data_IF_544965890505
#
_entry.id   IF_544965890505
#
_cell.length_a   1.000
_cell.length_b   1.000
_cell.length_c   1.000
_cell.angle_alpha   90.00
_cell.angle_beta   90.00
_cell.angle_gamma   90.00
#
_symmetry.space_group_name_H-M   'P 1'
#
loop_
_entity.id
_entity.type
_entity.pdbx_description
1 polymer ?
#
# COMPACT_ATOMS: atom_id res chain seq x y z
N UNK A 1 6.71 2.93 -31.58
CA UNK A 1 7.16 1.81 -30.51
C UNK A 1 8.60 1.56 -30.88
N UNK A 2 9.13 0.99 -31.24
CA UNK A 2 10.53 0.44 -31.77
C UNK A 2 11.37 1.66 -31.42
N UNK A 3 11.10 2.79 -31.65
CA UNK A 3 12.25 4.07 -31.10
C UNK A 3 12.33 4.36 -29.18
N UNK A 4 10.88 3.93 -28.94
CA UNK A 4 10.37 4.38 -27.64
C UNK A 4 11.27 2.96 -26.76
N UNK A 5 10.71 1.79 -27.31
CA UNK A 5 12.02 0.96 -26.35
C UNK A 5 13.29 0.86 -26.39
N UNK A 6 13.74 1.13 -27.82
CA UNK A 6 15.25 1.58 -27.97
C UNK A 6 15.90 2.72 -26.62
N UNK A 7 14.85 3.78 -26.66
CA UNK A 7 15.24 5.04 -26.00
C UNK A 7 15.57 4.65 -24.20
N UNK A 8 14.19 3.57 -24.07
CA UNK A 8 14.06 2.65 -22.45
C UNK A 8 15.58 1.92 -22.38
N UNK A 9 15.35 1.00 -23.18
CA UNK A 9 16.68 -0.24 -23.10
C UNK A 9 18.03 0.42 -22.78
N UNK A 10 18.17 1.30 -23.81
CA UNK A 10 19.60 2.40 -23.73
C UNK A 10 19.95 2.71 -22.44
N UNK A 11 19.07 3.50 -22.23
CA UNK A 11 19.01 4.55 -20.75
C UNK A 11 19.04 3.65 -20.23
N UNK A 12 18.43 2.26 -19.47
CA UNK A 12 18.48 2.17 -18.20
C UNK A 12 20.10 0.86 -18.58
N UNK A 13 20.26 0.52 -19.42
CA UNK A 13 21.80 -0.17 -19.27
C UNK A 13 23.08 0.86 -18.95
N UNK A 14 22.59 2.41 -19.39
CA UNK A 14 23.39 3.09 -18.85
C UNK A 14 23.32 3.20 -17.76
N UNK A 15 22.01 3.49 -17.47
CA UNK A 15 22.02 3.70 -15.30
C UNK A 15 22.42 2.76 -14.71
N UNK A 16 22.03 1.65 -15.02
CA UNK A 16 22.88 -0.05 -14.48
C UNK A 16 24.31 0.22 -14.52
N UNK A 17 25.02 0.63 -15.39
CA UNK A 17 26.21 0.72 -15.62
C UNK A 17 27.06 1.59 -14.47
N UNK A 18 26.68 2.78 -14.56
CA UNK A 18 26.77 4.54 -13.82
C UNK A 18 26.40 3.56 -12.44
N UNK A 19 25.84 3.03 -12.22
CA UNK A 19 25.22 2.21 -10.80
C UNK A 19 25.96 1.76 -9.94
N UNK A 20 26.40 0.42 -11.20
CA UNK A 20 27.90 -0.32 -10.28
C UNK A 20 28.95 0.12 -10.63
N UNK A 21 29.60 1.11 -11.51
CA UNK A 21 30.60 1.60 -11.01
C UNK A 21 30.88 2.31 -9.94
N UNK A 22 29.66 3.01 -9.89
CA UNK A 22 29.74 4.06 -8.31
C UNK A 22 29.13 3.22 -6.65
N UNK A 23 28.49 2.06 -7.03
CA UNK A 23 28.60 1.35 -6.03
C UNK A 23 30.08 0.26 -5.72
N UNK A 24 30.83 0.36 -7.02
CA UNK A 24 32.25 0.48 -6.32
C UNK A 24 33.16 1.15 -6.51
N UNK A 25 32.51 2.73 -5.95
CA UNK A 25 33.69 3.47 -5.58
C UNK A 25 33.54 3.89 -4.06
N UNK A 26 33.14 2.81 -3.40
CA UNK A 26 32.96 3.28 -1.73
C UNK A 26 32.19 4.82 -1.17
N UNK A 27 31.72 5.38 -2.38
CA UNK A 27 30.91 7.05 -1.98
C UNK A 27 30.10 6.58 -0.78
N UNK A 28 29.86 7.31 0.32
CA UNK A 28 29.35 7.77 1.22
C UNK A 28 27.45 7.52 1.01
N UNK A 29 26.80 7.83 -0.41
CA UNK A 29 25.80 7.67 -0.72
C UNK A 29 25.28 7.06 -1.64
N UNK A 30 26.31 5.90 -1.72
CA UNK A 30 26.17 5.19 -2.87
C UNK A 30 25.14 3.89 -2.21
N UNK A 31 24.49 3.40 -1.35
CA UNK A 31 23.66 2.76 -0.40
C UNK A 31 22.13 3.78 -1.23
N UNK A 32 22.02 4.79 -0.79
CA UNK A 32 21.05 5.48 -0.98
C UNK A 32 21.06 5.69 -2.60
N UNK A 33 21.57 5.85 -3.45
CA UNK A 33 21.79 6.09 -4.94
C UNK A 33 21.31 5.29 -5.36
N UNK A 34 21.59 3.91 -5.05
CA UNK A 34 21.45 2.60 -5.43
C UNK A 34 19.88 2.38 -5.20
N UNK A 35 19.32 2.40 -3.64
CA UNK A 35 18.01 2.59 -3.46
C UNK A 35 17.43 3.13 -4.45
N UNK A 36 17.35 4.41 -4.76
CA UNK A 36 16.59 5.57 -5.81
C UNK A 36 16.68 4.71 -6.72
N UNK A 37 17.66 3.98 -7.48
CA UNK A 37 17.39 3.31 -8.65
C UNK A 37 17.05 2.28 -8.52
N UNK A 38 16.69 1.75 -7.45
CA UNK A 38 15.86 0.18 -7.65
C UNK A 38 14.56 0.99 -7.60
N UNK A 39 14.14 1.59 -7.18
CA UNK A 39 12.67 2.35 -6.91
C UNK A 39 12.08 3.31 -8.13
N UNK A 40 13.09 3.61 -9.02
CA UNK A 40 12.67 4.27 -10.11
C UNK A 40 12.68 3.06 -11.46
N UNK A 41 13.10 2.07 -11.05
CA UNK A 41 12.86 0.42 -12.43
C UNK A 41 11.89 -0.16 -11.28
N UNK A 42 11.71 -0.04 -10.26
CA UNK A 42 10.30 -0.89 -9.73
C UNK A 42 9.12 0.02 -10.46
N UNK A 43 9.12 1.58 -10.64
CA UNK A 43 8.13 2.34 -11.71
C UNK A 43 8.06 1.97 -12.76
N UNK A 44 8.99 1.63 -13.64
CA UNK A 44 9.77 1.16 -15.16
C UNK A 44 9.22 0.09 -15.60
N UNK A 45 9.49 -1.17 -14.60
CA UNK A 45 9.01 -2.21 -14.55
C UNK A 45 7.52 -2.03 -14.64
N UNK A 46 7.00 -1.72 -13.98
CA UNK A 46 5.60 -1.54 -13.53
C UNK A 46 4.51 -0.70 -14.88
N UNK A 47 4.98 0.02 -15.30
CA UNK A 47 4.66 0.82 -16.59
C UNK A 47 4.73 0.02 -17.75
N UNK A 48 5.63 -1.48 -17.67
CA UNK A 48 5.81 -1.75 -18.77
C UNK A 48 5.28 -3.10 -18.90
N UNK A 49 4.41 -3.29 -17.53
CA UNK A 49 3.54 -4.41 -17.19
C UNK A 49 4.76 -5.75 -16.49
N UNK A 50 5.66 -5.66 -16.41
CA UNK A 50 6.68 -6.61 -15.99
C UNK A 50 6.59 -6.69 -14.72
N UNK A 51 5.56 -6.67 -13.74
CA UNK A 51 5.46 -7.02 -12.82
C UNK A 51 6.57 -7.94 -11.96
N UNK A 52 6.96 -9.03 -12.88
CA UNK A 52 7.93 -10.10 -12.21
C UNK A 52 9.39 -9.04 -11.83
N UNK A 53 10.22 -8.78 -12.62
CA UNK A 53 11.44 -8.03 -12.64
C UNK A 53 10.90 -6.38 -11.83
N UNK A 54 9.72 -6.13 -11.60
CA UNK A 54 9.49 -4.97 -10.48
C UNK A 54 9.32 -5.23 -9.44
N UNK A 55 9.06 -6.76 -8.86
CA UNK A 55 9.22 -7.50 -8.13
C UNK A 55 10.61 -8.07 -7.44
N UNK A 56 11.61 -7.98 -8.93
CA UNK A 56 12.98 -8.23 -8.39
C UNK A 56 13.33 -7.51 -7.45
N UNK A 57 13.18 -6.47 -8.42
CA UNK A 57 14.14 -4.65 -7.99
C UNK A 57 13.49 -4.36 -6.58
N UNK A 58 12.44 -4.58 -6.45
CA UNK A 58 12.03 -4.42 -4.71
C UNK A 58 12.79 -5.21 -3.63
N UNK A 59 12.67 -6.39 -4.01
CA UNK A 59 13.27 -7.49 -3.47
C UNK A 59 14.68 -7.34 -2.48
N UNK A 60 15.63 -6.97 -4.02
CA UNK A 60 17.04 -6.81 -4.48
C UNK A 60 17.24 -5.43 -3.08
N UNK A 61 16.21 -4.25 -3.41
CA UNK A 61 16.72 -3.15 -2.57
C UNK A 61 15.68 -3.14 -1.73
N UNK A 62 14.84 -4.04 -0.75
CA UNK A 62 14.67 -4.55 0.65
C UNK A 62 15.59 -5.10 1.19
N UNK A 63 16.38 -5.96 0.70
CA UNK A 63 17.50 -6.64 1.49
C UNK A 63 18.87 -5.32 0.89
N UNK A 64 19.00 -4.91 1.04
CA UNK A 64 19.94 -3.64 0.84
C UNK A 64 19.55 -3.04 1.85
N UNK A 65 18.68 -2.49 2.24
CA UNK A 65 17.69 -1.91 3.82
C UNK A 65 17.76 -2.56 4.54
N UNK A 66 17.35 -3.86 4.95
CA UNK A 66 17.79 -4.86 6.26
C UNK A 66 19.08 -5.11 6.25
N UNK A 67 19.94 -5.43 5.24
CA UNK A 67 21.47 -5.78 5.98
C UNK A 67 22.10 -4.56 6.09
N UNK A 68 22.12 -3.08 5.16
CA UNK A 68 23.08 -2.43 5.54
C UNK A 68 22.85 -0.69 6.26
N UNK A 69 21.42 -0.80 6.86
CA UNK A 69 21.16 0.36 7.09
C UNK A 69 20.75 0.13 8.45
N UNK A 70 21.44 0.75 9.67
CA UNK A 70 20.78 0.78 10.98
C UNK A 70 19.37 1.64 11.54
N UNK A 71 18.00 0.58 11.33
CA UNK A 71 16.64 1.18 11.62
C UNK A 71 16.61 1.60 12.96
N UNK A 72 17.51 1.05 14.06
CA UNK A 72 17.05 1.71 15.18
C UNK A 72 17.64 2.79 15.66
N UNK A 73 19.03 2.66 15.62
CA UNK A 73 19.60 4.55 15.35
C UNK A 73 18.65 5.18 14.84
N UNK A 74 18.09 5.18 13.31
CA UNK A 74 17.66 6.20 12.52
C UNK A 74 16.51 6.73 12.90
N UNK A 75 15.82 5.28 13.37
CA UNK A 75 14.32 6.04 14.07
C UNK A 75 14.15 6.40 15.08
N UNK A 76 15.18 5.96 16.48
CA UNK A 76 15.49 6.57 17.73
C UNK A 76 15.73 7.81 17.36
N UNK A 77 16.54 8.58 16.10
CA UNK A 77 16.89 10.06 16.29
C UNK A 77 15.61 10.74 15.25
N UNK A 78 15.17 10.36 14.22
CA UNK A 78 13.65 10.97 13.71
C UNK A 78 12.64 11.06 14.02
N UNK A 79 12.57 10.26 15.35
CA UNK A 79 11.44 10.31 16.06
C UNK A 79 11.35 11.31 17.40
N UNK A 80 12.52 11.55 18.00
CA UNK A 80 13.24 12.58 19.07
C UNK A 80 13.60 14.00 18.60
N UNK A 81 13.84 13.71 17.41
CA UNK A 81 14.86 15.03 16.94
C UNK A 81 13.74 15.50 15.86
N UNK A 82 13.63 17.18 15.93
CA UNK A 82 12.74 17.88 15.18
C UNK A 82 13.87 18.59 13.98
N UNK A 83 15.43 18.16 14.07
CA UNK A 83 16.46 18.49 13.48
C UNK A 83 17.06 17.21 12.27
N UNK A 84 16.95 17.81 11.01
CA UNK A 84 17.78 16.97 9.91
C UNK A 84 19.30 16.67 10.55
N UNK A 85 19.72 15.32 11.10
CA UNK A 85 20.85 14.90 10.93
C UNK A 85 21.58 14.78 9.75
N UNK A 86 22.90 15.41 9.35
CA UNK A 86 23.72 14.39 8.14
C UNK A 86 25.11 14.07 8.68
N UNK A 87 24.91 12.87 8.35
CA UNK A 87 25.92 12.05 8.61
C UNK A 87 27.65 12.59 7.85
N UNK A 88 28.86 12.98 8.11
CA UNK A 88 29.84 13.06 7.74
C UNK A 88 30.07 12.92 6.19
N UNK A 89 30.07 14.06 5.22
CA UNK A 89 30.68 13.26 4.09
C UNK A 89 29.46 13.05 2.97
N UNK A 90 28.21 13.23 4.07
CA UNK A 90 27.10 12.37 2.84
C UNK A 90 26.33 13.46 2.82
N UNK A 91 25.59 13.65 1.46
CA UNK A 91 24.45 14.96 0.84
C UNK A 91 22.95 14.37 1.37
N UNK A 92 23.21 12.93 2.05
CA UNK A 92 21.63 12.72 2.32
C UNK A 92 21.38 12.66 3.60
N UNK A 93 20.60 13.36 4.23
CA UNK A 93 19.68 13.67 5.69
C UNK A 93 19.93 12.07 6.24
N UNK A 94 19.42 12.03 7.47
CA UNK A 94 18.91 10.74 7.94
C UNK A 94 17.31 10.89 7.86
N UNK A 95 16.81 11.51 7.49
CA UNK A 95 14.86 12.23 7.02
C UNK A 95 14.90 11.57 5.81
N UNK A 96 15.97 12.22 4.71
CA UNK A 96 15.99 11.38 3.31
C UNK A 96 16.05 9.81 3.48
N UNK A 97 17.08 9.30 3.71
CA UNK A 97 17.01 7.76 4.38
C UNK A 97 16.07 7.14 4.68
N UNK A 98 15.49 7.92 5.83
CA UNK A 98 13.93 7.29 6.50
C UNK A 98 12.81 7.54 4.91
N UNK A 99 12.76 8.50 4.61
CA UNK A 99 11.93 8.54 3.14
C UNK A 99 12.04 7.65 2.50
N UNK A 100 13.03 7.16 2.16
CA UNK A 100 13.09 6.07 0.87
C UNK A 100 13.34 4.40 1.83
N UNK A 101 12.88 4.25 2.93
CA UNK A 101 12.82 3.69 4.10
C UNK A 101 11.39 3.57 3.58
N UNK A 102 10.86 4.74 4.10
CA UNK A 102 9.25 4.39 3.40
C UNK A 102 8.63 4.30 2.29
N UNK A 103 9.34 4.63 1.55
CA UNK A 103 9.34 4.54 -0.06
C UNK A 103 9.14 3.12 -0.52
N UNK A 104 10.40 2.40 0.03
CA UNK A 104 9.99 1.01 0.43
C UNK A 104 8.87 0.20 0.96
N UNK A 105 8.99 0.45 2.06
CA UNK A 105 7.88 -0.07 2.91
C UNK A 105 6.83 0.34 2.06
N UNK A 106 6.50 1.22 1.40
CA UNK A 106 4.92 1.49 0.52
C UNK A 106 5.13 0.73 -0.79
N UNK A 107 6.20 0.62 -1.70
CA UNK A 107 6.13 -0.15 -2.07
C UNK A 107 5.80 -1.92 -1.81
N UNK A 108 6.31 -2.36 -0.88
CA UNK A 108 6.22 -3.64 -0.60
C UNK A 108 4.71 -3.94 -0.09
N UNK A 109 4.26 -2.68 0.37
CA UNK A 109 2.71 -2.94 0.90
C UNK A 109 1.52 -2.91 -0.65
N UNK A 110 2.42 -2.11 -1.69
CA UNK A 110 1.19 -2.12 -2.93
C UNK A 110 1.30 -3.68 -3.58
N UNK A 111 2.46 -4.30 -3.67
CA UNK A 111 3.01 -5.25 -4.57
C UNK A 111 2.58 -6.23 -3.67
N UNK A 112 2.20 -6.12 -2.57
CA UNK A 112 1.97 -7.66 -1.73
C UNK A 112 0.44 -7.93 -1.43
N UNK A 113 -0.33 -6.61 -1.76
CA UNK A 113 -1.88 -6.77 -2.25
C UNK A 113 -2.51 -7.16 -3.33
N UNK A 114 -0.93 -7.04 -4.40
CA UNK A 114 -1.37 -8.01 -6.07
C UNK A 114 -0.89 -9.09 -6.03
N UNK A 115 0.45 -9.57 -5.21
CA UNK A 115 1.04 -10.54 -5.61
C UNK A 115 1.60 -11.16 -4.25
N UNK A 116 0.96 -12.37 -3.75
CA UNK A 116 1.14 -13.10 -2.69
C UNK A 116 2.69 -13.39 -2.23
N UNK A 117 3.48 -13.44 -3.56
CA UNK A 117 4.89 -14.07 -3.18
C UNK A 117 6.09 -12.67 -2.40
N UNK A 118 5.23 -11.32 -2.65
CA UNK A 118 6.09 -10.04 -2.19
C UNK A 118 6.27 -10.20 -0.31
N UNK A 119 7.47 -10.53 -0.19
CA UNK A 119 8.50 -10.30 1.28
C UNK A 119 7.83 -9.09 1.54
N UNK A 120 7.51 -8.86 2.71
CA UNK A 120 6.98 -7.60 3.80
C UNK A 120 8.75 -7.37 4.60
N UNK A 121 9.64 -7.11 3.94
CA UNK A 121 11.07 -7.52 4.43
C UNK A 121 11.36 -6.15 5.93
N UNK A 122 11.37 -4.72 4.59
CA UNK A 122 11.33 -3.70 5.57
C UNK A 122 10.22 -3.07 6.16
N UNK A 123 8.94 -3.55 5.86
CA UNK A 123 7.75 -3.46 6.77
C UNK A 123 7.60 -4.48 8.28
N UNK A 124 8.56 -5.51 7.88
CA UNK A 124 8.24 -6.15 9.33
C UNK A 124 9.73 -5.85 9.93
N UNK A 125 10.96 -5.11 9.46
CA UNK A 125 11.90 -4.63 9.93
C UNK A 125 11.76 -3.69 10.83
N UNK A 126 10.59 -2.10 10.27
CA UNK A 126 10.21 -1.12 10.68
C UNK A 126 9.45 -1.68 11.83
N UNK A 127 8.83 -2.55 12.10
CA UNK A 127 7.64 -3.15 12.63
C UNK A 127 8.11 -3.58 14.27
N UNK A 128 9.23 -4.10 14.04
CA UNK A 128 10.03 -4.54 15.09
C UNK A 128 10.77 -3.04 15.88
N UNK A 129 11.25 -2.68 15.14
CA UNK A 129 11.80 -1.14 15.37
C UNK A 129 10.84 -0.60 16.21
N UNK A 130 9.86 -0.11 15.83
CA UNK A 130 8.70 0.30 16.25
C UNK A 130 8.18 -0.22 17.41
N UNK A 131 8.19 -1.27 17.55
CA UNK A 131 7.96 -2.11 18.58
C UNK A 131 9.03 -1.99 20.22
N UNK A 132 10.30 -1.93 19.52
CA UNK A 132 11.35 -1.55 20.55
C UNK A 132 11.48 -0.17 21.22
N UNK A 133 10.65 0.81 20.57
CA UNK A 133 10.76 2.26 20.91
C UNK A 133 9.92 2.82 21.21
N UNK A 134 8.87 2.52 20.94
CA UNK A 134 7.17 3.13 21.18
C UNK A 134 6.56 2.53 21.67
N UNK A 135 5.46 2.94 22.76
CA UNK A 135 4.02 2.73 22.96
C UNK A 135 2.84 3.16 21.92
N UNK A 136 2.94 3.05 20.81
CA UNK A 136 2.36 3.58 19.75
C UNK A 136 1.06 3.90 20.23
N UNK A 137 0.72 5.21 21.35
CA UNK A 137 -0.48 4.77 21.68
C UNK A 137 -1.44 6.32 21.08
N UNK A 138 -2.24 6.15 20.99
CA UNK A 138 -3.38 6.98 19.69
C UNK A 138 -3.47 8.20 20.82
N UNK A 139 -3.20 9.46 20.44
CA UNK A 139 -3.52 10.71 21.55
C UNK A 139 -4.79 11.11 21.79
N UNK A 140 -5.13 11.42 22.99
CA UNK A 140 -6.43 12.22 23.11
C UNK A 140 -7.00 13.11 21.73
N UNK A 141 -6.43 13.68 21.15
CA UNK A 141 -6.74 15.20 20.09
C UNK A 141 -5.22 14.62 19.26
N UNK A 142 -5.64 14.70 17.89
CA UNK A 142 -4.52 14.84 17.04
C UNK A 142 -4.07 16.36 17.04
N UNK A 143 -2.99 16.71 17.21
CA UNK A 143 -2.51 18.21 16.90
C UNK A 143 -2.03 18.92 15.47
N UNK A 144 -2.16 17.69 14.56
CA UNK A 144 -1.81 18.19 13.28
C UNK A 144 -2.23 16.95 12.30
N UNK A 145 -2.28 17.04 10.62
CA UNK A 145 -2.49 15.90 10.12
C UNK A 145 -0.93 15.31 9.89
N UNK A 146 -0.03 15.85 9.91
CA UNK A 146 1.34 15.51 10.38
C UNK A 146 1.50 14.22 11.14
N UNK A 147 0.56 14.50 12.54
CA UNK A 147 0.63 13.45 13.60
C UNK A 147 0.30 12.55 13.11
N UNK A 148 -1.36 12.86 12.92
CA UNK A 148 -2.01 11.48 12.36
C UNK A 148 -1.60 10.40 11.29
N UNK A 149 -1.04 11.29 10.26
CA UNK A 149 -0.67 10.66 9.30
C UNK A 149 0.51 10.11 9.95
N UNK A 150 1.56 10.18 10.95
CA UNK A 150 2.78 9.23 11.40
C UNK A 150 1.44 8.26 12.21
N UNK A 151 0.92 8.64 12.85
CA UNK A 151 -0.24 7.13 13.53
C UNK A 151 -0.77 6.80 12.50
N UNK A 152 -0.92 6.74 11.63
CA UNK A 152 -1.85 5.99 10.71
C UNK A 152 -1.03 4.95 10.08
N UNK A 153 0.32 6.20 9.35
CA UNK A 153 1.51 5.08 9.24
C UNK A 153 2.17 3.88 9.99
N UNK A 154 2.00 3.88 11.10
CA UNK A 154 2.66 3.52 12.09
C UNK A 154 1.35 2.08 12.63
N UNK A 155 0.01 2.20 12.10
CA UNK A 155 -0.82 1.32 12.29
C UNK A 155 -0.96 0.56 11.43
N UNK A 156 -0.65 0.50 9.95
CA UNK A 156 -0.86 0.20 8.85
C UNK A 156 0.96 -1.06 9.06
N UNK A 157 1.40 -0.30 8.96
CA UNK A 157 2.77 -1.38 9.31
C UNK A 157 2.91 -2.54 9.90
N UNK A 158 1.92 -2.02 11.23
CA UNK A 158 1.83 -3.10 12.14
C UNK A 158 0.74 -4.30 11.85
N UNK A 159 -0.12 -3.73 11.09
CA UNK A 159 -1.50 -4.70 10.70
C UNK A 159 -1.14 -5.74 9.47
N UNK A 160 -0.23 -4.46 8.29
CA UNK A 160 0.47 -5.78 7.80
C UNK A 160 1.31 -6.48 7.44
N UNK A 161 2.04 -6.49 9.14
CA UNK A 161 3.13 -7.21 9.31
C UNK A 161 2.27 -8.28 10.46
N UNK A 162 1.18 -8.10 10.72
CA UNK A 162 0.37 -9.13 11.58
C UNK A 162 -0.35 -10.20 10.63
N UNK A 163 -1.24 -9.78 9.29
CA UNK A 163 -1.89 -10.44 8.23
C UNK A 163 -0.66 -11.15 7.47
N UNK A 164 0.73 -10.74 7.69
CA UNK A 164 1.75 -11.61 6.77
C UNK A 164 2.57 -12.29 7.71
N UNK A 165 2.79 -12.32 8.76
CA UNK A 165 3.16 -13.58 9.80
C UNK A 165 1.82 -14.20 9.90
N UNK A 166 0.50 -13.70 9.92
CA UNK A 166 -1.04 -15.13 10.18
C UNK A 166 -0.86 -15.49 9.36
N UNK A 167 -0.42 -15.46 7.83
CA UNK A 167 -0.30 -16.03 6.53
C UNK A 167 -0.09 -17.39 6.68
N UNK A 168 1.49 -17.41 7.17
CA UNK A 168 1.84 -18.65 7.55
C UNK A 168 0.83 -19.88 8.72
N UNK A 169 -0.06 -19.29 9.15
CA UNK A 169 -0.98 -19.83 9.84
C UNK A 169 -1.84 -20.14 9.85
N UNK A 170 -2.87 -19.93 8.36
CA UNK A 170 -3.39 -19.99 8.00
C UNK A 170 -4.61 -21.61 7.77
N UNK A 171 -5.42 -21.72 8.38
CA UNK A 171 -5.80 -23.41 8.45
C UNK A 171 -5.19 -24.14 10.19
N UNK A 172 -5.01 -23.53 10.75
CA UNK A 172 -3.95 -23.60 11.97
C UNK A 172 -4.97 -23.56 13.41
N UNK A 173 -5.99 -24.00 13.73
CA UNK A 173 -6.65 -23.73 14.25
C UNK A 173 -6.09 -23.42 16.12
N UNK A 174 -5.24 -23.67 16.64
CA UNK A 174 -4.58 -23.69 17.55
C UNK A 174 -4.03 -22.36 17.60
N UNK A 175 -3.17 -21.96 16.66
CA UNK A 175 -2.96 -20.49 16.27
C UNK A 175 -4.00 -19.08 16.72
N UNK A 176 -4.93 -19.61 15.83
CA UNK A 176 -6.14 -18.58 16.28
C UNK A 176 -7.10 -19.24 17.72
N UNK A 177 -6.86 -20.15 18.13
CA UNK A 177 -7.20 -20.43 19.53
C UNK A 177 -6.62 -19.36 20.18
N UNK A 178 -4.95 -19.19 20.02
CA UNK A 178 -4.14 -18.46 21.12
C UNK A 178 -5.01 -17.17 21.77
N UNK A 179 -4.73 -17.33 23.34
CA UNK A 179 -5.21 -15.82 23.89
C UNK A 179 -4.55 -14.74 23.62
N UNK A 180 -2.97 -14.62 23.46
CA UNK A 180 -2.35 -13.79 22.82
C UNK A 180 -2.65 -13.08 21.32
N UNK A 181 -3.07 -14.05 20.61
CA UNK A 181 -3.52 -13.85 19.13
C UNK A 181 -4.80 -13.06 19.00
N UNK A 182 -5.61 -13.43 19.63
CA UNK A 182 -7.06 -12.74 20.18
C UNK A 182 -6.72 -11.44 20.71
N UNK A 183 -6.47 -11.38 21.70
CA UNK A 183 -5.92 -10.20 22.02
C UNK A 183 -4.97 -9.11 21.66
N UNK A 184 -4.17 -9.29 20.71
CA UNK A 184 -3.67 -8.49 19.86
C UNK A 184 -4.90 -8.09 18.66
N UNK A 185 -5.28 -9.25 17.96
CA UNK A 185 -6.29 -8.65 17.00
C UNK A 185 -7.51 -7.39 17.22
N UNK A 186 -7.94 -7.98 18.75
CA UNK A 186 -9.25 -6.94 19.44
C UNK A 186 -8.47 -5.89 20.04
N UNK A 187 -6.81 -5.43 20.42
CA UNK A 187 -6.09 -4.51 20.50
C UNK A 187 -6.27 -3.94 18.62
N UNK A 188 -5.42 -3.81 17.60
CA UNK A 188 -5.19 -3.28 16.65
C UNK A 188 -6.43 -3.17 15.98
N UNK A 189 -7.53 -4.22 16.11
CA UNK A 189 -9.18 -3.65 16.03
C UNK A 189 -9.71 -2.21 16.95
N UNK A 190 -9.59 -2.85 17.91
CA UNK A 190 -10.01 -1.07 18.78
C UNK A 190 -9.16 -0.03 18.26
N UNK A 191 -7.93 -0.43 17.97
CA UNK A 191 -6.79 1.03 17.90
C UNK A 191 -7.48 1.67 16.49
N UNK A 192 -7.75 1.30 15.26
CA UNK A 192 -7.74 1.35 14.14
C UNK A 192 -9.25 2.30 14.25
N UNK A 193 -10.31 1.65 15.34
CA UNK A 193 -11.46 2.60 15.46
C UNK A 193 -10.99 3.93 15.97
N UNK A 194 -10.32 3.49 17.25
CA UNK A 194 -10.12 4.76 18.02
C UNK A 194 -9.15 6.37 17.36
N UNK A 195 -8.17 5.96 15.83
CA UNK A 195 -7.91 6.27 14.92
C UNK A 195 -8.71 6.65 13.99
N UNK A 196 -9.75 6.40 13.87
CA UNK A 196 -11.03 7.26 12.57
C UNK A 196 -11.99 7.90 13.35
N UNK A 197 -12.12 7.82 14.42
CA UNK A 197 -13.26 8.43 15.34
C UNK A 197 -12.38 10.02 15.82
N UNK A 198 -11.16 10.06 16.30
CA UNK A 198 -10.58 10.85 16.76
C UNK A 198 -9.95 11.66 15.46
N UNK A 199 -9.47 11.58 14.06
CA UNK A 199 -9.29 12.19 13.07
C UNK A 199 -10.33 12.94 12.60
N UNK A 200 -11.08 12.05 12.26
CA UNK A 200 -12.58 12.69 11.55
C UNK A 200 -13.05 13.98 12.40
N UNK A 201 -13.00 13.58 14.04
CA UNK A 201 -13.32 14.77 15.08
C UNK A 201 -12.15 16.12 14.83
N UNK A 202 -10.85 15.50 14.51
CA UNK A 202 -10.07 16.44 14.45
C UNK A 202 -9.99 17.13 13.33
N UNK A 203 -10.46 16.59 11.95
CA UNK A 203 -11.09 17.50 10.93
C UNK A 203 -11.86 18.35 11.08
N UNK A 204 -13.12 17.43 11.46
CA UNK A 204 -14.57 18.63 11.64
C UNK A 204 -14.34 19.48 12.84
N UNK A 205 -13.45 19.72 13.28
CA UNK A 205 -12.85 21.07 14.37
C UNK A 205 -12.21 22.28 13.45
N UNK A 206 -11.69 21.83 12.36
CA UNK A 206 -10.92 22.63 11.25
C UNK A 206 -11.90 23.55 10.40
N UNK A 207 -11.35 24.77 10.35
CA UNK A 207 -12.15 25.50 8.94
C UNK A 207 -11.93 25.38 7.81
N UNK A 208 -12.74 24.28 7.24
CA UNK A 208 -12.93 24.07 5.75
C UNK A 208 -12.08 24.70 4.83
N UNK A 209 -12.71 26.07 5.10
CA UNK A 209 -11.73 27.26 4.05
C UNK A 209 -10.72 27.56 4.22
N UNK A 210 -10.12 27.19 4.92
CA UNK A 210 -8.48 26.85 5.20
C UNK A 210 -7.91 26.17 4.61
N UNK A 211 -8.30 24.78 4.89
CA UNK A 211 -7.62 23.51 4.30
C UNK A 211 -7.61 23.24 2.73
N UNK A 212 -6.07 23.41 2.62
CA UNK A 212 -6.33 23.62 0.48
C UNK A 212 -6.29 21.28 0.53
N UNK A 213 -6.49 21.66 -1.20
CA UNK A 213 -7.28 20.17 -1.54
C UNK A 213 -6.11 19.33 -1.31
N UNK A 214 -4.72 19.68 -0.93
CA UNK A 214 -3.34 18.64 -0.72
C UNK A 214 -3.86 18.18 0.62
N UNK A 215 -4.16 18.58 1.33
CA UNK A 215 -4.43 18.92 2.80
C UNK A 215 -5.71 17.76 3.13
N UNK A 216 -6.40 17.92 2.00
CA UNK A 216 -7.97 17.32 2.36
C UNK A 216 -7.56 15.87 1.74
N UNK A 217 -6.81 16.20 0.25
CA UNK A 217 -6.52 14.63 -0.27
C UNK A 217 -5.45 13.61 0.80
N UNK A 218 -4.50 14.24 1.39
CA UNK A 218 -3.81 13.48 2.61
C UNK A 218 -4.72 13.01 3.68
N UNK A 219 -5.68 13.68 4.34
CA UNK A 219 -6.84 13.14 4.92
C UNK A 219 -7.20 12.28 4.64
N UNK A 220 -7.90 11.80 3.78
CA UNK A 220 -9.12 11.18 2.59
C UNK A 220 -7.98 9.68 2.08
N UNK A 221 -6.93 9.67 1.92
CA UNK A 221 -5.78 9.22 2.11
C UNK A 221 -5.81 8.01 3.08
N UNK A 222 -5.68 8.97 4.42
CA UNK A 222 -5.08 8.50 5.66
C UNK A 222 -6.82 7.37 5.85
N UNK A 223 -7.25 8.06 5.92
CA UNK A 223 -8.87 7.41 6.20
C UNK A 223 -8.67 6.36 5.31
N UNK A 224 -8.87 6.41 4.25
CA UNK A 224 -9.02 5.27 3.23
C UNK A 224 -7.95 4.20 3.70
N UNK A 225 -6.91 4.12 3.59
CA UNK A 225 -5.72 2.96 4.01
C UNK A 225 -5.99 2.58 5.71
N UNK A 226 -6.73 3.34 6.54
CA UNK A 226 -7.30 2.97 8.32
C UNK A 226 -8.31 2.10 7.94
N UNK A 227 -9.59 2.35 7.10
CA UNK A 227 -10.31 1.50 6.67
C UNK A 227 -10.13 0.56 6.25
N UNK A 228 -9.21 0.49 5.09
CA UNK A 228 -8.83 -0.22 4.78
C UNK A 228 -8.22 -1.74 5.18
N UNK A 229 -7.59 -1.44 6.18
CA UNK A 229 -6.69 -1.67 7.78
C UNK A 229 -7.80 -2.76 8.51
N UNK A 230 -8.54 -1.60 9.19
CA UNK A 230 -9.94 -2.50 9.79
C UNK A 230 -10.58 -3.38 9.01
N UNK A 231 -10.77 -3.44 7.40
CA UNK A 231 -11.69 -4.56 7.01
C UNK A 231 -10.55 -5.48 6.46
N UNK A 232 -9.46 -5.76 6.87
CA UNK A 232 -8.19 -6.50 6.56
C UNK A 232 -8.59 -7.35 7.79
N UNK A 233 -8.24 -6.88 9.32
CA UNK A 233 -8.23 -7.10 10.47
C UNK A 233 -9.44 -7.73 10.76
N UNK A 234 -10.57 -7.43 10.00
CA UNK A 234 -12.08 -7.89 10.16
C UNK A 234 -12.14 -9.13 10.05
N UNK A 235 -11.65 -9.28 8.39
CA UNK A 235 -11.72 -10.25 7.63
C UNK A 235 -10.60 -12.16 8.29
N UNK A 236 -9.97 -11.88 9.15
CA UNK A 236 -8.67 -12.41 9.89
C UNK A 236 -10.20 -13.54 10.18
N UNK A 237 -9.72 -14.98 10.23
CA UNK A 237 -10.60 -16.50 11.04
C UNK A 237 -10.55 -15.66 12.43
N UNK A 238 -10.99 -14.77 13.39
CA UNK A 238 -11.33 -14.74 14.45
C UNK A 238 -12.69 -13.87 14.52
N UNK A 239 -13.62 -14.32 15.59
CA UNK A 239 -15.20 -14.02 15.44
C UNK A 239 -15.22 -12.86 16.24
N UNK A 240 -15.51 -11.77 15.53
CA UNK A 240 -15.40 -10.49 15.82
C UNK A 240 -16.85 -10.31 14.92
N UNK A 241 -17.98 -10.03 15.21
CA UNK A 241 -19.19 -9.70 14.23
C UNK A 241 -19.45 -8.89 12.80
N UNK A 242 -19.03 -10.45 11.95
CA UNK A 242 -18.14 -9.68 10.66
C UNK A 242 -18.93 -9.51 10.10
N UNK A 243 -20.06 -9.64 9.91
CA UNK A 243 -20.93 -9.02 8.86
C UNK A 243 -21.42 -7.82 8.92
N UNK A 244 -21.65 -7.22 9.76
CA UNK A 244 -22.76 -6.08 10.29
C UNK A 244 -21.21 -5.18 9.65
N UNK A 245 -20.36 -5.14 10.71
CA UNK A 245 -19.17 -4.14 10.79
C UNK A 245 -18.02 -4.34 9.43
N UNK A 246 -18.29 -5.63 8.61
CA UNK A 246 -17.81 -5.26 6.71
C UNK A 246 -18.51 -5.29 6.11
N UNK A 247 -19.93 -4.79 6.34
CA UNK A 247 -20.47 -4.01 5.25
C UNK A 247 -20.40 -2.28 5.52
N UNK A 248 -20.11 -2.10 6.50
CA UNK A 248 -19.88 -0.91 6.94
C UNK A 248 -18.62 -0.10 6.39
N UNK A 249 -17.65 -0.94 7.11
CA UNK A 249 -16.03 -0.92 6.60
C UNK A 249 -16.29 -0.61 5.01
N UNK A 250 -16.65 -1.58 4.15
CA UNK A 250 -16.34 -1.37 2.92
C UNK A 250 -17.14 -0.54 2.12
N UNK A 251 -18.06 0.35 2.92
CA UNK A 251 -19.27 1.45 2.69
C UNK A 251 -18.24 2.46 2.58
N UNK A 252 -17.38 2.61 3.62
CA UNK A 252 -16.38 3.62 4.05
C UNK A 252 -15.22 3.67 3.04
N UNK A 253 -14.71 2.60 2.64
CA UNK A 253 -14.11 2.05 1.82
C UNK A 253 -14.16 3.32 0.44
N UNK A 254 -15.17 2.82 -0.10
CA UNK A 254 -15.82 3.36 -1.34
C UNK A 254 -16.16 4.71 -1.36
N UNK A 255 -16.74 5.17 0.09
CA UNK A 255 -16.73 5.99 0.40
C UNK A 255 -15.37 7.81 -0.07
N UNK A 256 -14.24 7.07 0.83
CA UNK A 256 -13.35 7.83 1.06
C UNK A 256 -12.47 7.65 -0.14
N UNK A 257 -12.08 6.83 -0.89
CA UNK A 257 -11.79 6.64 -2.74
C UNK A 257 -12.71 7.42 -3.40
N UNK A 258 -13.89 7.68 -3.24
CA UNK A 258 -14.55 8.52 -3.85
C UNK A 258 -14.14 10.06 -4.04
N UNK A 259 -14.08 10.37 -2.80
CA UNK A 259 -13.21 11.48 -2.08
C UNK A 259 -12.28 11.78 -2.24
N UNK A 260 -11.35 11.29 -1.98
CA UNK A 260 -10.02 11.18 -2.84
C UNK A 260 -9.15 11.71 -4.24
N UNK A 261 -10.79 10.72 -4.84
CA UNK A 261 -10.34 10.91 -6.23
C UNK A 261 -10.85 12.00 -6.65
N UNK A 262 -12.33 12.50 -6.29
CA UNK A 262 -12.45 14.03 -6.15
C UNK A 262 -11.41 15.45 -5.84
N UNK A 263 -10.80 14.89 -5.17
CA UNK A 263 -9.51 16.33 -4.88
C UNK A 263 -7.94 16.13 -6.19
N UNK A 264 -8.10 14.67 -6.06
CA UNK A 264 -7.06 14.69 -6.95
C UNK A 264 -8.00 15.09 -8.34
N UNK A 265 -8.70 14.91 -8.71
CA UNK A 265 -9.49 15.83 -9.95
C UNK A 265 -8.83 17.05 -9.98
N UNK A 266 -9.58 17.62 -8.98
CA UNK A 266 -9.47 19.00 -8.61
C UNK A 266 -7.89 19.50 -8.76
N UNK A 267 -7.10 18.64 -8.11
CA UNK A 267 -5.53 19.44 -8.22
C UNK A 267 -4.71 18.91 -9.69
N UNK A 268 -5.62 17.74 -10.43
CA UNK A 268 -5.11 17.53 -11.39
C UNK A 268 -5.58 19.44 -12.63
N UNK A 269 -6.63 19.54 -12.74
CA UNK A 269 -7.01 20.64 -13.10
C UNK A 269 -5.94 22.31 -13.00
N UNK A 270 -5.30 22.17 -11.86
CA UNK A 270 -4.50 23.31 -11.77
C UNK A 270 -2.99 22.99 -11.77
N UNK A 271 -3.26 22.15 -12.13
CA UNK A 271 -0.93 21.26 -12.81
C UNK A 271 -1.28 20.67 -14.03
N UNK A 272 -0.49 21.18 -14.59
CA UNK A 272 -0.25 20.54 -16.40
C UNK A 272 0.55 19.15 -16.04
N UNK A 273 0.55 18.05 -15.01
CA UNK A 273 1.48 17.22 -14.87
C UNK A 273 0.23 16.52 -13.62
N UNK A 274 -0.99 16.13 -14.10
CA UNK A 274 -1.33 15.04 -13.42
C UNK A 274 -0.59 13.54 -13.99
N UNK A 275 0.03 13.33 -13.73
CA UNK A 275 1.10 11.75 -13.20
C UNK A 275 0.06 10.52 -13.50
N UNK A 276 0.85 10.18 -14.81
CA UNK A 276 -0.56 8.91 -15.18
C UNK A 276 -0.13 7.57 -14.57
N UNK A 277 1.03 7.97 -13.02
CA UNK A 277 1.42 6.89 -12.29
C UNK A 277 2.24 7.25 -11.24
N UNK A 278 1.69 7.11 -10.28
CA UNK A 278 1.75 6.77 -8.49
C UNK A 278 2.56 5.42 -8.42
N UNK A 279 3.62 5.84 -7.43
CA UNK A 279 4.14 4.15 -6.83
C UNK A 279 3.08 4.08 -5.89
N UNK A 280 2.52 5.07 -4.62
CA UNK A 280 1.76 4.52 -3.82
C UNK A 280 0.33 3.82 -4.43
N UNK A 281 0.08 3.14 -3.55
CA UNK A 281 -1.57 2.28 -3.20
C UNK A 281 -2.68 3.14 -2.65
N UNK A 282 -3.81 3.38 -3.47
CA UNK A 282 -4.73 4.26 -2.36
C UNK A 282 -5.97 3.59 -3.12
N UNK A 283 -6.30 4.17 -3.60
CA UNK A 283 -8.05 4.49 -4.30
C UNK A 283 -8.14 2.69 -5.09
N UNK A 284 -7.10 2.21 -6.15
CA UNK A 284 -7.24 2.04 -6.87
C UNK A 284 -7.82 0.20 -6.25
N UNK A 285 -6.43 -0.59 -5.68
CA UNK A 285 -6.77 -1.56 -4.43
C UNK A 285 -7.77 -1.65 -3.38
N UNK A 286 -8.08 -0.31 -3.21
CA UNK A 286 -8.90 -0.76 -2.06
C UNK A 286 -10.33 -0.63 -2.50
N UNK A 287 -10.99 -0.11 -3.46
CA UNK A 287 -11.74 -0.30 -4.20
C UNK A 287 -11.86 -1.44 -5.25
N UNK A 288 -10.94 -2.36 -5.29
CA UNK A 288 -10.95 -3.64 -5.99
C UNK A 288 -11.30 -4.71 -4.56
N UNK A 289 -10.71 -4.55 -3.60
CA UNK A 289 -11.04 -5.21 -2.27
C UNK A 289 -12.39 -4.75 -2.26
N UNK A 290 -13.05 -3.96 -2.02
CA UNK A 290 -14.52 -3.71 -1.84
C UNK A 290 -15.33 -4.51 -2.33
N UNK A 291 -14.88 -4.46 -4.04
CA UNK A 291 -15.91 -4.72 -5.37
C UNK A 291 -15.13 -6.68 -4.96
N UNK A 292 -14.54 -7.47 -4.47
CA UNK A 292 -14.36 -8.70 -4.20
C UNK A 292 -15.23 -9.21 -3.08
N UNK A 293 -15.49 -8.21 -2.16
CA UNK A 293 -15.76 -8.60 -0.52
C UNK A 293 -17.07 -8.43 -0.52
N UNK A 294 -18.05 -7.23 -0.83
CA UNK A 294 -19.17 -6.45 -0.61
C UNK A 294 -20.38 -7.63 -1.56
N UNK A 295 -21.42 -8.29 -0.90
CA UNK A 295 -22.31 -9.14 -1.61
C UNK A 295 -23.74 -7.86 -2.04
N UNK A 296 -23.41 -6.30 -1.86
CA UNK A 296 -24.24 -5.62 -2.32
C UNK A 296 -23.87 -4.86 -3.91
N UNK A 297 -24.81 -4.95 -4.01
CA UNK A 297 -24.64 -4.68 -5.91
C UNK A 297 -24.83 -3.37 -6.13
N UNK A 298 -24.77 -2.42 -5.55
CA UNK A 298 -25.20 -1.36 -5.43
C UNK A 298 -23.61 -0.64 -5.51
N UNK A 299 -23.27 -1.32 -4.06
CA UNK A 299 -21.28 -0.78 -3.70
C UNK A 299 -20.60 -1.88 -4.97
N UNK A 300 -20.93 -2.89 -5.27
CA UNK A 300 -20.43 -3.35 -6.21
C UNK A 300 -19.95 -2.57 -8.07
N UNK A 301 -21.23 -1.74 -8.31
CA UNK A 301 -21.04 -0.80 -9.20
C UNK A 301 -20.93 0.31 -8.67
N UNK A 302 -20.73 0.60 -7.99
CA UNK A 302 -20.10 1.96 -7.04
C UNK A 302 -18.32 2.10 -7.73
N UNK A 303 -18.18 0.74 -6.76
CA UNK A 303 -16.73 0.57 -6.66
C UNK A 303 -16.24 0.21 -8.19
N UNK A 304 -16.88 -0.35 -9.26
CA UNK A 304 -16.38 -0.59 -10.61
C UNK A 304 -15.92 0.66 -11.19
N UNK A 305 -17.66 1.67 -11.03
CA UNK A 305 -17.56 2.61 -11.43
C UNK A 305 -16.50 4.02 -11.54
N UNK A 306 -16.24 3.90 -10.21
CA UNK A 306 -15.02 4.48 -9.43
C UNK A 306 -13.56 4.01 -9.97
N UNK A 307 -13.39 2.56 -10.11
CA UNK A 307 -12.06 1.71 -10.65
C UNK A 307 -11.82 2.37 -12.15
N UNK A 308 -13.00 2.38 -12.42
CA UNK A 308 -13.42 2.93 -14.35
C UNK A 308 -12.82 4.59 -14.14
N UNK A 309 -13.40 5.11 -13.31
CA UNK A 309 -12.99 6.71 -13.20
C UNK A 309 -11.40 6.53 -12.43
N UNK A 310 -10.73 6.27 -11.93
CA UNK A 310 -9.51 5.97 -11.23
C UNK A 310 -8.47 6.75 -12.56
N UNK A 311 -7.69 8.17 -12.19
CA UNK A 311 -7.04 8.52 -13.54
C UNK A 311 -5.44 7.73 -12.77
N UNK A 312 -4.88 7.48 -13.89
CA UNK A 312 -3.41 6.95 -13.85
C UNK A 312 -3.19 5.18 -13.00
N UNK A 313 -2.02 5.15 -13.29
CA UNK A 313 -1.48 3.54 -12.59
C UNK A 313 -0.98 4.04 -10.97
N UNK A 314 -1.49 3.17 -10.46
CA UNK A 314 -0.98 2.54 -8.72
C UNK A 314 -0.18 1.20 -8.72
N UNK A 315 1.15 1.45 -8.85
CA UNK A 315 2.23 0.63 -8.58
C UNK A 315 1.57 -0.29 -10.06
N UNK A 316 1.70 -1.88 -9.12
CA UNK A 316 1.07 -2.90 -9.90
C UNK A 316 -0.81 -2.63 -10.43
N UNK A 317 -1.10 -1.67 -9.82
CA UNK A 317 -2.74 -1.36 -9.81
C UNK A 317 -3.57 -0.71 -11.12
N UNK A 318 -3.65 -1.13 -11.95
CA UNK A 318 -4.51 -0.42 -13.48
C UNK A 318 -5.84 -0.51 -13.05
N UNK A 319 -6.81 0.20 -13.16
CA UNK A 319 -8.28 0.80 -12.58
C UNK A 319 -8.86 0.11 -13.81
N UNK A 320 -8.48 0.52 -15.41
CA UNK A 320 -9.10 -0.78 -16.28
C UNK A 320 -8.66 -1.79 -16.62
N UNK A 321 -7.43 -2.45 -16.26
CA UNK A 321 -7.53 -3.73 -16.21
C UNK A 321 -8.20 -4.48 -15.30
N UNK A 322 -8.22 -3.91 -14.03
CA UNK A 322 -9.14 -4.79 -13.33
C UNK A 322 -10.67 -4.45 -13.22
N UNK A 323 -11.17 -3.31 -13.93
CA UNK A 323 -12.62 -3.46 -14.86
C UNK A 323 -12.84 -4.70 -15.95
N UNK A 324 -12.03 -4.40 -16.35
CA UNK A 324 -11.99 -5.98 -17.64
C UNK A 324 -11.97 -7.11 -16.96
N UNK A 325 -11.30 -7.39 -15.52
CA UNK A 325 -10.90 -8.25 -15.25
C UNK A 325 -12.03 -9.19 -14.63
N UNK A 326 -13.11 -8.11 -14.11
CA UNK A 326 -13.98 -7.82 -13.63
C UNK A 326 -15.23 -8.55 -14.27
N UNK A 327 -15.39 -8.17 -15.42
CA UNK A 327 -15.97 -8.41 -16.78
C UNK A 327 -15.97 -9.40 -16.77
N UNK A 328 -14.82 -9.99 -16.87
CA UNK A 328 -14.15 -11.29 -17.87
C UNK A 328 -14.70 -12.13 -16.43
N UNK A 329 -14.46 -12.28 -15.41
CA UNK A 329 -15.11 -13.11 -14.08
C UNK A 329 -16.33 -12.92 -13.84
N UNK A 330 -17.25 -11.99 -14.15
CA UNK A 330 -18.46 -12.01 -14.02
C UNK A 330 -19.38 -13.11 -15.15
N UNK A 331 -18.66 -12.75 -16.27
CA UNK A 331 -19.08 -13.43 -17.33
C UNK A 331 -18.75 -15.09 -17.24
N UNK A 332 -17.69 -15.49 -16.51
CA UNK A 332 -17.49 -16.83 -16.05
C UNK A 332 -17.83 -16.96 -15.34
N UNK A 333 -18.57 -16.53 -14.08
CA UNK A 333 -19.47 -17.14 -12.69
C UNK A 333 -20.98 -17.47 -13.71
N UNK A 334 -21.21 -16.52 -14.64
CA UNK A 334 -22.73 -16.77 -14.96
C UNK A 334 -22.24 -17.95 -16.34
N UNK A 335 -21.65 -18.90 -16.72
CA UNK A 335 -21.50 -19.89 -17.29
C UNK A 335 -21.02 -20.75 -16.87
N UNK A 336 -20.47 -20.75 -15.74
CA UNK A 336 -20.09 -21.95 -14.35
C UNK A 336 -21.03 -22.21 -13.56
N UNK A 337 -22.13 -21.48 -13.64
CA UNK A 337 -23.22 -21.79 -12.60
C UNK A 337 -24.13 -23.35 -12.24
N UNK A 338 -23.68 -24.15 -13.21
CA UNK A 338 -24.57 -25.46 -13.20
C UNK A 338 -23.68 -26.42 -12.68
N UNK A 339 -22.18 -26.63 -12.18
CA UNK A 339 -21.65 -27.75 -11.27
C UNK A 339 -20.66 -27.21 -10.03
N UNK A 340 -20.53 -25.79 -10.04
CA UNK A 340 -19.59 -25.52 -9.03
C UNK A 340 -20.27 -24.37 -7.72
N UNK A 341 -20.91 -24.92 -7.11
CA UNK A 341 -21.15 -24.66 -5.59
C UNK A 341 -20.11 -24.99 -4.65
N UNK A 342 -19.32 -24.57 -4.86
CA UNK A 342 -18.36 -24.00 -3.44
C UNK A 342 -17.28 -23.21 -3.90
N UNK A 343 -16.93 -22.77 -4.85
CA UNK A 343 -15.33 -22.33 -5.44
C UNK A 343 -15.37 -20.87 -5.12
N UNK A 344 -14.80 -20.42 -3.86
CA UNK A 344 -15.05 -19.08 -3.25
C UNK A 344 -14.42 -17.56 -4.38
N UNK A 345 -15.08 -17.12 -4.73
CA UNK A 345 -14.60 -15.69 -5.28
C UNK A 345 -13.30 -15.54 -4.87
N UNK A 346 -11.87 -14.75 -5.59
CA UNK A 346 -11.04 -14.65 -5.28
C UNK A 346 -10.88 -13.33 -4.51
N UNK A 347 -10.48 -14.38 -3.32
CA UNK A 347 -10.82 -13.31 -1.99
C UNK A 347 -9.53 -12.42 -1.39
N UNK A 348 -9.34 -11.27 -1.06
CA UNK A 348 -7.75 -10.59 -0.65
C UNK A 348 -7.47 -11.97 0.12
N UNK A 349 -6.39 -12.97 0.10
CA UNK A 349 -5.91 -13.48 0.84
C UNK A 349 -6.23 -15.03 0.41
N UNK A 350 -6.93 -15.14 -0.55
CA UNK A 350 -7.02 -16.47 -1.04
C UNK A 350 -5.92 -17.17 -1.86
N UNK A 351 -5.61 -18.36 -2.57
CA UNK A 351 -4.42 -18.78 -3.16
C UNK A 351 -4.47 -18.40 -4.76
N UNK A 352 -5.73 -17.33 -4.89
CA UNK A 352 -5.84 -16.99 -6.35
C UNK A 352 -5.22 -15.36 -6.32
N UNK A 353 -3.90 -15.42 -6.65
CA UNK A 353 -2.75 -14.10 -6.90
C UNK A 353 -3.49 -13.52 -8.06
N UNK A 354 -3.30 -12.10 -7.80
CA UNK A 354 -3.62 -11.26 -9.22
C UNK A 354 -3.06 -11.47 -10.23
N UNK A 355 -1.63 -11.98 -10.38
CA UNK A 355 -0.82 -12.12 -11.43
C UNK A 355 -0.87 -13.53 -11.94
N UNK A 356 -1.29 -14.01 -11.06
CA UNK A 356 -2.24 -15.47 -12.21
C UNK A 356 -3.87 -15.08 -12.72
N UNK A 357 -4.25 -14.21 -12.28
CA UNK A 357 -5.45 -13.95 -13.13
C UNK A 357 -5.24 -13.09 -14.58
N UNK A 358 -4.36 -12.14 -14.07
CA UNK A 358 -3.81 -11.33 -15.30
C UNK A 358 -3.22 -11.56 -16.49
N UNK A 359 -2.37 -13.15 -15.73
CA UNK A 359 -1.53 -14.14 -16.93
C UNK A 359 -2.42 -14.47 -17.64
N UNK A 360 -3.59 -14.72 -17.27
CA UNK A 360 -4.77 -15.56 -18.46
C UNK A 360 -5.85 -14.78 -19.23
N UNK A 361 -5.27 -12.85 -18.99
CA UNK A 361 -5.52 -12.15 -19.98
C UNK A 361 -4.65 -11.92 -20.94
N UNK A 362 -4.91 -12.28 -22.05
CA UNK A 362 -3.77 -11.95 -23.39
C UNK A 362 -3.21 -10.32 -23.30
N UNK A 363 -1.91 -10.39 -24.01
CA UNK A 363 -1.68 -9.11 -23.72
C UNK A 363 -1.73 -7.88 -24.62
N UNK A 364 -2.68 -8.57 -25.65
CA UNK A 364 -3.41 -7.25 -26.28
C UNK A 364 -5.12 -6.82 -25.46
N UNK A 365 -5.24 -7.79 -24.62
CA UNK A 365 -6.15 -7.25 -23.63
C UNK A 365 -6.43 -6.51 -22.89
N UNK A 366 -4.86 -6.23 -22.54
CA UNK A 366 -4.14 -5.22 -21.25
C UNK A 366 -4.15 -3.95 -22.04
#
# INVERSE_FOLDING_TARGET
MHKLEYFITHNYNLAMRKLQEHINSGEPDAVIIALTCCVIFVGLENLRFNHREAIKHLTKGSQIIVKTIDMDRLYGFTSKSQQSHMPMGSLISDNDTMGIIECFRHLELSQRLFAFEVPLAVNSRLCQTMRSHTNDVVPPYFSSLTQAHKIVSAFVTEVMSTDYEATAQRGNPDFWASPSVKQQHRALFKRGITILERYQAYMSSLDLSSIGPRERASYYQDLLQTFSMQGMIGMLPLPVNAQQHKRGTLGSIVHYAEKLLEEKKALATHTDACLDYTMEPGVTASLYYSWVYTDDPELKSKALRLMSESFGREGPWDGKALVKLAQVYNDRWITETSELSNTSSPRWGSSMDCLKLFASLRVTEW
#
